data_IF_536806623820
#
_entry.id   IF_536806623820
#
_cell.length_a   1.000
_cell.length_b   1.000
_cell.length_c   1.000
_cell.angle_alpha   90.00
_cell.angle_beta   90.00
_cell.angle_gamma   90.00
#
_symmetry.space_group_name_H-M   'P 1'
#
loop_
_entity.id
_entity.type
_entity.pdbx_description
1 polymer ?
#
# COMPACT_ATOMS: atom_id res chain seq x y z
N UNK A 1 -8.94 5.11 26.00
CA UNK A 1 -9.07 4.54 24.48
C UNK A 1 -7.98 4.18 23.62
N UNK A 2 -8.44 3.60 22.74
CA UNK A 2 -7.20 3.78 21.73
C UNK A 2 -7.89 3.93 20.63
N UNK A 3 -7.18 5.05 19.28
CA UNK A 3 -7.46 5.05 17.88
C UNK A 3 -6.23 5.14 17.08
N UNK A 4 -6.83 4.09 15.82
CA UNK A 4 -5.71 4.11 14.89
C UNK A 4 -6.03 3.59 13.49
N UNK A 5 -5.47 3.45 12.75
CA UNK A 5 -5.54 2.33 11.22
C UNK A 5 -5.47 0.93 11.64
N UNK A 6 -6.13 0.09 10.82
CA UNK A 6 -5.91 -1.44 10.72
C UNK A 6 -5.03 -1.76 10.09
N UNK A 7 -4.08 -1.89 10.22
CA UNK A 7 -2.57 -2.12 9.80
C UNK A 7 -2.98 -3.59 8.68
N UNK A 8 -3.67 -4.60 9.30
CA UNK A 8 -3.99 -6.17 9.10
C UNK A 8 -4.66 -5.61 8.08
N UNK A 9 -5.86 -5.13 8.14
CA UNK A 9 -7.07 -4.90 7.81
C UNK A 9 -6.64 -4.12 5.84
N UNK A 10 -5.40 -3.03 6.13
CA UNK A 10 -4.57 -2.05 4.86
C UNK A 10 -4.26 -3.62 3.91
N UNK A 11 -3.35 -4.41 4.63
CA UNK A 11 -2.64 -5.54 4.08
C UNK A 11 -3.46 -5.88 3.19
N UNK A 12 -4.72 -6.95 3.67
CA UNK A 12 -5.90 -7.18 3.44
C UNK A 12 -6.58 -7.16 2.36
N UNK A 13 -6.69 -5.70 2.31
CA UNK A 13 -7.51 -4.79 0.97
C UNK A 13 -6.65 -4.66 0.08
N UNK A 14 -5.29 -4.39 0.31
CA UNK A 14 -4.79 -4.53 -1.22
C UNK A 14 -4.51 -6.13 -1.28
N UNK A 15 -4.60 -7.28 -0.79
CA UNK A 15 -4.70 -8.56 -1.79
C UNK A 15 -6.16 -8.29 -1.99
N UNK A 16 -7.18 -8.41 -1.80
CA UNK A 16 -8.23 -8.49 -2.40
C UNK A 16 -8.19 -7.63 -3.48
N UNK A 17 -8.17 -6.46 -3.40
CA UNK A 17 -7.75 -5.63 -4.39
C UNK A 17 -6.98 -6.05 -6.27
N UNK A 18 -6.05 -6.86 -5.61
CA UNK A 18 -4.80 -7.02 -6.03
C UNK A 18 -5.26 -8.95 -7.31
N UNK A 19 -6.39 -9.42 -6.04
CA UNK A 19 -6.86 -10.51 -6.63
C UNK A 19 -7.66 -9.55 -8.18
N UNK A 20 -8.67 -8.91 -7.55
CA UNK A 20 -9.51 -8.67 -8.47
C UNK A 20 -9.25 -7.69 -9.70
N UNK A 21 -7.52 -6.82 -9.45
CA UNK A 21 -7.25 -6.46 -10.44
C UNK A 21 -6.91 -7.42 -11.38
N UNK A 22 -5.85 -8.36 -10.86
CA UNK A 22 -5.45 -9.36 -12.12
C UNK A 22 -6.44 -10.35 -12.26
N UNK A 23 -7.50 -10.36 -12.31
CA UNK A 23 -8.77 -11.40 -13.13
C UNK A 23 -9.61 -10.49 -13.97
N UNK A 24 -9.56 -9.08 -13.54
CA UNK A 24 -10.14 -8.18 -14.73
C UNK A 24 -9.19 -8.02 -15.95
N UNK A 25 -8.11 -8.03 -15.71
CA UNK A 25 -6.95 -8.39 -16.49
C UNK A 25 -6.87 -9.38 -16.95
N UNK A 26 -7.34 -10.69 -17.13
CA UNK A 26 -7.24 -11.90 -17.56
C UNK A 26 -6.37 -12.73 -16.94
N UNK A 27 -5.83 -12.50 -15.52
CA UNK A 27 -4.46 -12.71 -15.27
C UNK A 27 -4.52 -13.74 -14.09
N UNK A 28 -5.82 -14.07 -13.14
CA UNK A 28 -6.47 -14.47 -12.43
C UNK A 28 -5.89 -15.54 -11.95
N UNK A 29 -5.31 -16.73 -13.34
CA UNK A 29 -5.17 -17.95 -13.16
C UNK A 29 -3.70 -18.03 -13.25
N UNK A 30 -2.62 -17.21 -13.66
CA UNK A 30 -1.19 -16.93 -13.94
C UNK A 30 -0.37 -17.14 -12.69
N UNK A 31 0.89 -17.95 -12.57
CA UNK A 31 1.91 -17.35 -11.91
C UNK A 31 2.06 -15.86 -11.71
N UNK A 32 2.03 -15.16 -10.64
CA UNK A 32 2.26 -14.15 -10.15
C UNK A 32 3.85 -14.04 -9.41
N UNK A 33 4.98 -13.49 -9.50
CA UNK A 33 5.94 -13.02 -8.79
C UNK A 33 5.74 -11.63 -8.42
N UNK A 34 6.12 -11.90 -6.69
CA UNK A 34 5.94 -10.46 -6.36
C UNK A 34 7.01 -10.33 -5.25
N UNK A 35 7.67 -8.63 -5.19
CA UNK A 35 8.61 -8.33 -3.96
C UNK A 35 7.65 -7.41 -3.05
N UNK A 36 8.23 -6.99 -2.41
CA UNK A 36 7.74 -6.26 -0.87
C UNK A 36 9.23 -5.55 -0.57
N UNK A 37 8.61 -4.16 0.03
CA UNK A 37 9.66 -2.57 -0.11
C UNK A 37 8.78 -2.58 1.18
N UNK A 38 9.32 -3.77 2.21
CA UNK A 38 8.60 -3.74 3.63
C UNK A 38 9.53 -2.14 4.55
N UNK A 39 8.67 -1.48 5.30
CA UNK A 39 8.42 -0.65 6.16
C UNK A 39 9.77 -0.87 7.16
N UNK A 40 9.98 0.33 8.35
CA UNK A 40 10.83 0.12 8.89
C UNK A 40 10.21 -1.39 10.03
N UNK A 41 11.33 -2.38 10.09
CA UNK A 41 11.07 -3.77 10.52
C UNK A 41 10.60 -3.70 12.30
N UNK A 42 9.37 -4.48 12.52
CA UNK A 42 8.51 -4.01 13.74
C UNK A 42 8.06 -3.35 14.12
N UNK A 43 7.32 -2.14 13.14
CA UNK A 43 6.57 -0.81 13.36
C UNK A 43 4.98 -1.59 12.73
N UNK A 44 4.75 -1.17 13.54
CA UNK A 44 3.39 -1.40 13.62
C UNK A 44 2.66 -1.20 12.03
N UNK A 45 3.07 -0.77 11.57
CA UNK A 45 2.44 -0.35 10.11
C UNK A 45 2.69 -1.92 9.24
N UNK A 46 4.77 -1.84 9.65
CA UNK A 46 4.92 -2.64 8.63
C UNK A 46 4.76 -4.27 9.54
N UNK A 47 4.50 -4.85 10.61
CA UNK A 47 4.16 -5.97 10.87
C UNK A 47 2.46 -6.63 10.48
N UNK A 48 1.91 -5.29 10.15
CA UNK A 48 0.08 -5.32 10.16
C UNK A 48 -0.01 -5.76 8.53
N UNK A 49 0.47 -4.55 7.72
CA UNK A 49 0.74 -4.53 6.09
C UNK A 49 1.03 -5.88 6.00
N UNK A 50 2.83 -6.37 6.33
CA UNK A 50 2.89 -7.81 6.19
C UNK A 50 1.89 -8.83 6.18
N UNK A 51 1.63 -9.09 7.75
CA UNK A 51 0.51 -9.89 8.03
C UNK A 51 -1.04 -9.85 7.26
N UNK A 52 -1.20 -8.92 6.60
CA UNK A 52 -2.67 -8.83 6.17
C UNK A 52 -2.21 -9.20 4.87
N UNK A 53 -1.17 -8.95 3.82
CA UNK A 53 -0.62 -9.53 2.88
C UNK A 53 -0.41 -10.68 2.71
N UNK A 54 0.27 -11.54 3.93
CA UNK A 54 0.47 -12.64 4.29
C UNK A 54 -1.00 -14.00 4.20
N UNK A 55 -2.14 -13.33 4.92
CA UNK A 55 -3.00 -14.06 4.89
C UNK A 55 -3.82 -14.19 3.45
N UNK A 56 -3.77 -13.61 2.46
CA UNK A 56 -4.21 -13.21 1.29
C UNK A 56 -3.19 -13.99 0.52
N UNK A 57 -1.79 -14.16 0.60
CA UNK A 57 -1.09 -15.37 -0.44
C UNK A 57 -1.10 -16.58 -0.09
N UNK A 58 -1.70 -16.71 1.00
CA UNK A 58 -2.40 -18.35 1.62
C UNK A 58 -3.62 -18.48 0.73
N UNK A 59 -4.59 -18.11 0.53
CA UNK A 59 -5.78 -17.72 -0.07
C UNK A 59 -5.21 -18.03 -1.59
N UNK A 60 -4.24 -18.10 -1.82
CA UNK A 60 -4.02 -17.75 -3.91
C UNK A 60 -2.50 -18.42 -4.34
N UNK A 61 -2.57 -19.79 -4.29
CA UNK A 61 -1.55 -21.08 -4.50
C UNK A 61 -0.46 -20.22 -5.77
N UNK A 62 -1.38 -19.78 -6.75
CA UNK A 62 -0.75 -19.09 -7.80
C UNK A 62 0.47 -17.48 -7.74
N UNK A 63 -0.09 -17.55 -6.55
CA UNK A 63 1.22 -16.25 -5.91
C UNK A 63 2.48 -16.39 -5.48
N UNK A 64 3.84 -16.19 -5.72
CA UNK A 64 4.65 -16.30 -5.18
C UNK A 64 5.69 -15.34 -4.31
N UNK A 65 5.90 -15.12 -3.70
CA UNK A 65 6.72 -13.61 -2.60
C UNK A 65 8.00 -14.59 -2.85
N UNK A 66 8.69 -13.74 -3.74
CA UNK A 66 10.28 -14.06 -4.34
C UNK A 66 11.05 -13.43 -3.05
N UNK A 67 10.58 -12.06 -2.77
CA UNK A 67 11.76 -11.53 -1.76
C UNK A 67 10.90 -10.27 -0.85
N UNK A 68 11.87 -10.31 -0.27
CA UNK A 68 10.97 -9.04 1.00
C UNK A 68 12.44 -8.00 1.45
N UNK A 69 12.77 -7.01 1.70
CA UNK A 69 13.68 -6.35 1.93
C UNK A 69 13.10 -5.29 2.57
N UNK A 70 13.57 -4.69 3.62
CA UNK A 70 13.18 -3.17 4.40
C UNK A 70 13.83 -2.44 3.45
N UNK A 71 12.55 -1.08 2.83
CA UNK A 71 13.15 -0.05 2.56
C UNK A 71 13.14 1.40 3.49
N UNK A 72 12.50 0.74 5.30
CA UNK A 72 12.50 1.39 6.04
C UNK A 72 11.83 2.83 5.94
N UNK A 73 10.48 3.08 5.19
CA UNK A 73 9.76 4.10 5.03
C UNK A 73 10.35 5.15 4.27
N UNK A 74 11.93 4.99 3.47
CA UNK A 74 12.25 6.30 3.00
C UNK A 74 12.03 5.45 1.51
N UNK A 75 11.82 7.04 0.21
CA UNK A 75 12.24 6.81 -1.13
C UNK A 75 13.72 6.54 -1.25
N UNK A 76 14.53 7.24 -0.87
CA UNK A 76 15.85 6.62 -1.50
C UNK A 76 16.11 5.06 -0.88
N UNK A 77 15.84 4.42 0.55
CA UNK A 77 15.92 2.96 0.52
C UNK A 77 14.50 2.11 -0.44
N UNK A 78 13.65 2.48 -0.66
CA UNK A 78 13.11 1.77 -1.36
C UNK A 78 13.62 1.89 -2.74
N UNK A 79 13.85 3.33 -3.38
CA UNK A 79 15.22 2.87 -4.51
C UNK A 79 16.34 1.84 -4.97
N UNK A 80 17.17 1.81 -3.68
CA UNK A 80 17.76 1.25 -3.19
C UNK A 80 17.65 -0.39 -3.12
N UNK A 81 16.67 -0.48 -2.13
CA UNK A 81 15.75 -2.27 -2.74
C UNK A 81 15.29 -2.61 -3.85
N UNK A 82 14.53 -2.05 -4.51
CA UNK A 82 13.78 -2.27 -5.48
C UNK A 82 15.27 -2.21 -6.62
N UNK A 83 16.13 -1.37 -7.04
CA UNK A 83 17.05 -1.85 -8.00
C UNK A 83 18.34 -3.11 -7.28
N UNK A 84 17.94 -3.22 -6.40
CA UNK A 84 18.72 -5.10 -5.96
C UNK A 84 17.35 -6.18 -6.50
N UNK A 85 16.10 -5.99 -6.22
CA UNK A 85 15.45 -6.84 -6.95
C UNK A 85 15.57 -6.75 -8.23
N UNK A 86 15.55 -5.95 -8.99
CA UNK A 86 15.61 -6.19 -10.28
C UNK A 86 16.81 -6.49 -11.04
N UNK A 87 18.06 -6.43 -9.73
CA UNK A 87 19.22 -7.43 -10.29
C UNK A 87 19.02 -8.75 -10.45
N UNK A 88 18.16 -8.96 -9.03
CA UNK A 88 18.45 -10.63 -8.47
C UNK A 88 16.66 -11.39 -9.33
N UNK A 89 16.07 -10.25 -9.68
CA UNK A 89 14.50 -11.25 -10.29
C UNK A 89 14.56 -11.00 -11.64
N UNK A 90 14.82 -11.55 -12.59
CA UNK A 90 14.66 -11.23 -14.25
C UNK A 90 12.68 -10.65 -14.15
N UNK A 91 11.80 -11.62 -13.42
CA UNK A 91 10.66 -11.54 -13.62
C UNK A 91 9.83 -11.49 -12.43
N UNK A 92 9.40 -9.94 -12.63
CA UNK A 92 8.39 -9.27 -11.23
C UNK A 92 7.44 -8.66 -11.78
N UNK A 93 6.09 -9.27 -11.43
CA UNK A 93 5.07 -9.04 -11.74
C UNK A 93 4.31 -7.94 -11.02
N UNK A 94 4.25 -8.10 -9.42
CA UNK A 94 4.30 -6.87 -8.63
C UNK A 94 5.07 -6.63 -8.02
N UNK A 95 4.84 -5.08 -7.64
CA UNK A 95 5.86 -4.69 -6.30
C UNK A 95 5.07 -4.19 -5.46
N UNK A 96 5.02 -4.04 -3.95
CA UNK A 96 4.43 -4.10 -2.79
C UNK A 96 5.21 -3.35 -2.08
N UNK A 97 4.81 -1.84 -2.11
CA UNK A 97 5.79 -0.92 -1.42
C UNK A 97 4.69 -0.34 0.03
N UNK A 98 5.48 -0.75 1.20
CA UNK A 98 4.64 -0.71 2.72
C UNK A 98 4.35 0.92 2.89
N UNK A 99 4.96 1.75 2.29
CA UNK A 99 4.37 3.20 2.48
C UNK A 99 4.66 3.97 1.07
N UNK A 100 4.19 5.40 0.63
CA UNK A 100 3.99 5.85 -0.61
C UNK A 100 5.19 6.01 -0.82
N UNK A 101 6.19 6.71 -0.39
CA UNK A 101 7.75 6.84 -0.80
C UNK A 101 8.30 6.28 -0.51
N UNK A 102 8.47 4.53 -0.26
CA UNK A 102 9.18 3.93 -1.24
C UNK A 102 8.84 3.57 -2.53
N UNK A 103 7.51 3.75 -2.94
CA UNK A 103 6.85 3.88 -4.12
C UNK A 103 7.23 4.18 -4.65
N UNK A 104 7.82 5.70 -4.40
CA UNK A 104 8.00 6.70 -5.44
C UNK A 104 9.64 6.24 -5.92
N UNK A 105 10.47 5.87 -4.71
CA UNK A 105 11.59 5.12 -5.00
C UNK A 105 11.70 3.70 -6.30
N UNK A 106 11.13 3.06 -5.79
CA UNK A 106 10.52 1.93 -6.33
C UNK A 106 10.52 2.27 -8.31
N UNK A 107 9.63 3.03 -8.24
CA UNK A 107 8.96 3.84 -9.37
C UNK A 107 10.10 4.61 -10.62
N UNK A 108 11.02 5.34 -9.62
CA UNK A 108 12.34 6.11 -10.20
C UNK A 108 13.46 4.43 -10.51
N UNK A 109 13.61 3.44 -9.85
CA UNK A 109 14.47 2.98 -10.06
C UNK A 109 14.08 1.89 -11.42
N UNK A 110 12.60 1.08 -11.41
CA UNK A 110 12.28 0.40 -12.75
C UNK A 110 12.04 1.16 -13.89
N UNK A 111 12.28 2.18 -14.00
CA UNK A 111 12.83 3.51 -15.06
C UNK A 111 13.92 3.97 -15.10
N UNK A 112 14.67 4.03 -14.27
CA UNK A 112 16.16 3.70 -14.45
C UNK A 112 16.63 2.52 -15.26
N UNK A 113 15.73 1.16 -14.86
CA UNK A 113 16.39 0.15 -15.48
C UNK A 113 15.41 -0.10 -17.24
N UNK A 114 14.96 0.70 -17.69
CA UNK A 114 14.30 0.29 -18.58
C UNK A 114 12.96 0.39 -18.74
N UNK A 115 12.61 -0.52 -18.02
CA UNK A 115 11.20 -0.94 -17.60
C UNK A 115 10.20 0.06 -17.39
N UNK A 116 8.39 -0.64 -17.55
CA UNK A 116 7.47 0.37 -17.20
C UNK A 116 7.13 0.03 -16.16
N UNK A 117 6.25 1.04 -15.52
CA UNK A 117 4.97 0.14 -14.03
C UNK A 117 3.69 1.15 -14.76
N UNK A 118 2.96 0.91 -13.59
CA UNK A 118 1.45 1.30 -13.71
C UNK A 118 0.49 0.15 -14.25
N UNK A 119 -0.31 1.26 -14.64
CA UNK A 119 -1.79 -0.08 -15.46
C UNK A 119 -1.27 -0.39 -16.25
N UNK A 120 -0.70 0.46 -17.71
CA UNK A 120 0.32 0.36 -18.52
C UNK A 120 1.15 -0.40 -18.83
N UNK A 121 1.94 -0.83 -17.58
CA UNK A 121 3.41 -1.07 -17.68
C UNK A 121 3.60 -2.57 -17.04
N UNK A 122 4.89 -2.56 -17.32
CA UNK A 122 5.33 -4.42 -17.25
C UNK A 122 5.06 -4.85 -15.57
N UNK A 123 5.46 -3.43 -14.51
CA UNK A 123 5.42 -3.86 -13.29
C UNK A 123 3.59 -3.29 -12.64
N UNK A 124 3.15 -3.61 -11.63
CA UNK A 124 2.20 -3.33 -11.24
C UNK A 124 2.55 -3.12 -9.79
N UNK A 125 2.42 -1.87 -9.32
CA UNK A 125 3.10 -0.99 -7.73
C UNK A 125 2.07 -0.53 -7.18
N UNK A 126 1.87 -1.35 -5.82
CA UNK A 126 1.01 -0.37 -4.83
C UNK A 126 1.55 -0.21 -3.99
N UNK A 127 0.80 0.54 -3.31
CA UNK A 127 1.23 1.61 -1.71
C UNK A 127 0.40 1.64 -0.56
N UNK A 128 0.97 1.95 0.22
CA UNK A 128 -0.22 2.70 1.36
C UNK A 128 0.17 4.17 1.49
N UNK A 129 -0.52 4.59 2.63
CA UNK A 129 -0.77 6.00 3.11
C UNK A 129 -1.73 7.21 2.50
N UNK A 130 -1.78 6.77 1.51
CA UNK A 130 -2.58 7.53 -0.01
C UNK A 130 -2.16 8.56 0.15
N UNK A 131 -0.92 9.47 0.14
CA UNK A 131 -0.42 11.02 0.11
C UNK A 131 -0.46 11.57 -1.37
N UNK A 132 -0.97 13.12 -0.99
CA UNK A 132 -1.71 13.75 -2.26
C UNK A 132 -0.16 13.06 -3.17
N UNK A 133 0.41 12.74 -3.33
CA UNK A 133 1.99 12.56 -4.13
C UNK A 133 1.61 11.15 -5.14
N UNK A 134 0.94 10.40 -4.57
CA UNK A 134 0.55 8.88 -4.87
C UNK A 134 -0.26 9.29 -5.85
N UNK A 135 -1.73 10.21 -5.53
CA UNK A 135 -2.35 10.51 -6.68
C UNK A 135 -2.11 11.09 -7.61
N UNK A 136 -0.98 12.15 -7.96
CA UNK A 136 -0.18 12.62 -8.67
C UNK A 136 0.64 11.67 -9.21
N UNK A 137 1.00 10.42 -8.74
CA UNK A 137 1.67 9.37 -9.56
C UNK A 137 0.60 8.12 -10.19
N UNK A 138 -0.46 8.24 -9.86
CA UNK A 138 -1.52 7.30 -10.52
C UNK A 138 -2.14 7.81 -11.34
N UNK A 139 -2.38 9.32 -11.37
CA UNK A 139 -2.53 10.65 -12.79
C UNK A 139 -1.45 9.92 -13.68
N UNK A 140 0.02 10.24 -13.73
CA UNK A 140 0.99 10.46 -14.03
C UNK A 140 1.15 8.85 -14.98
N UNK A 141 -0.07 7.35 -14.61
CA UNK A 141 0.26 6.24 -14.87
C UNK A 141 1.39 5.50 -14.20
N UNK A 142 2.37 5.50 -13.11
CA UNK A 142 3.28 5.16 -12.63
C UNK A 142 2.67 4.45 -11.35
N UNK A 143 1.94 4.68 -10.84
CA UNK A 143 1.20 4.28 -9.83
C UNK A 143 -0.21 2.94 -9.84
N UNK A 144 -0.50 2.23 -9.49
CA UNK A 144 -1.67 1.27 -9.26
C UNK A 144 -2.96 1.78 -8.31
N UNK A 145 -2.20 1.52 -7.67
CA UNK A 145 -3.51 1.95 -6.45
C UNK A 145 -2.47 2.15 -5.32
N UNK A 146 -3.19 3.08 -4.27
CA UNK A 146 -2.46 3.31 -2.82
C UNK A 146 -3.66 2.85 -1.48
N UNK A 147 -3.41 2.48 -0.81
CA UNK A 147 -4.08 2.01 0.75
C UNK A 147 -4.53 3.41 1.60
N UNK A 148 -5.12 3.31 2.06
CA UNK A 148 -4.94 4.59 2.97
C UNK A 148 -4.40 4.41 4.55
N UNK A 149 -4.23 4.94 5.08
CA UNK A 149 -3.64 5.13 6.49
C UNK A 149 -4.11 6.64 6.97
N UNK A 150 -4.90 6.73 7.35
CA UNK A 150 -5.87 7.83 7.78
C UNK A 150 -5.36 8.49 9.03
N UNK A 151 -4.71 9.73 8.68
CA UNK A 151 -3.92 10.30 9.86
C UNK A 151 -4.96 11.61 10.66
N UNK A 152 -6.14 11.55 10.13
CA UNK A 152 -7.22 12.40 10.75
C UNK A 152 -7.90 12.11 12.09
N UNK A 153 -7.32 11.86 13.22
CA UNK A 153 -7.88 10.99 14.40
C UNK A 153 -8.12 11.92 15.18
N UNK A 154 -7.70 13.38 15.40
CA UNK A 154 -8.05 14.32 15.67
C UNK A 154 -9.61 14.49 16.32
N UNK A 155 -10.33 14.81 15.13
CA UNK A 155 -12.11 14.84 16.00
C UNK A 155 -12.09 13.41 16.67
N UNK A 156 -11.98 11.96 16.30
CA UNK A 156 -12.38 10.94 17.23
C UNK A 156 -12.04 11.30 18.12
N UNK A 157 -10.55 11.23 18.56
CA UNK A 157 -10.24 11.67 19.59
C UNK A 157 -10.52 12.68 20.61
N UNK A 158 -10.74 13.94 20.49
CA UNK A 158 -11.79 14.90 20.38
C UNK A 158 -13.03 14.42 21.36
N UNK A 159 -14.04 13.46 20.70
CA UNK A 159 -15.24 12.89 21.06
C UNK A 159 -15.27 11.93 22.13
N UNK A 160 -14.30 11.41 22.13
CA UNK A 160 -13.70 10.13 22.94
C UNK A 160 -13.09 11.05 24.41
N UNK A 161 -12.67 11.74 24.39
CA UNK A 161 -12.61 12.95 25.41
C UNK A 161 -13.51 13.20 26.07
N UNK A 162 -14.54 13.62 25.46
CA UNK A 162 -15.77 14.37 26.13
C UNK A 162 -16.40 13.05 26.70
N UNK A 163 -16.52 12.39 26.44
CA UNK A 163 -17.27 11.29 26.54
C UNK A 163 -17.17 10.74 28.00
N UNK A 164 -15.71 10.47 28.22
CA UNK A 164 -14.68 9.88 29.40
C UNK A 164 -15.29 11.20 30.27
N UNK A 165 -14.94 12.43 29.35
CA UNK A 165 -15.43 13.43 30.82
C UNK A 165 -16.33 13.39 31.46
N UNK A 166 -17.77 13.11 30.75
CA UNK A 166 -18.88 12.37 30.89
C UNK A 166 -19.52 11.66 31.88
N UNK A 167 -18.62 10.62 32.12
CA UNK A 167 -18.49 9.25 32.45
C UNK A 167 -19.03 8.57 32.09
N UNK A 168 -19.18 8.61 30.86
CA UNK A 168 -19.92 7.60 29.51
C UNK A 168 -18.85 6.32 28.95
N UNK A 169 -19.40 5.44 29.22
CA UNK A 169 -17.93 3.98 28.90
C UNK A 169 -17.72 4.08 26.59
N UNK A 170 -16.04 3.96 27.00
CA UNK A 170 -16.15 3.91 25.43
C UNK A 170 -15.55 2.97 24.89
N UNK A 171 -15.80 2.58 23.81
CA UNK A 171 -14.91 1.31 23.35
C UNK A 171 -13.36 1.69 23.34
N UNK A 172 -12.52 0.35 23.88
CA UNK A 172 -11.04 0.56 24.34
C UNK A 172 -10.35 0.62 22.85
N UNK A 173 -10.83 0.25 22.05
CA UNK A 173 -10.09 0.19 20.61
C UNK A 173 -11.18 0.25 19.40
N UNK A 174 -10.59 1.45 18.92
CA UNK A 174 -11.20 2.19 17.51
C UNK A 174 -10.44 2.83 16.20
N UNK A 175 -10.95 1.98 15.30
CA UNK A 175 -10.28 2.36 14.28
C UNK A 175 -10.96 3.61 13.47
N UNK A 176 -10.23 3.76 12.60
CA UNK A 176 -10.49 4.65 11.76
C UNK A 176 -10.90 4.10 10.19
N UNK A 177 -11.94 5.09 9.55
CA UNK A 177 -12.51 4.31 8.47
C UNK A 177 -11.19 4.83 7.23
N UNK A 178 -10.95 3.40 6.39
CA UNK A 178 -9.73 3.87 5.75
C UNK A 178 -10.25 3.40 4.37
N UNK A 179 -10.11 3.74 3.24
CA UNK A 179 -9.90 3.54 2.08
C UNK A 179 -9.10 2.84 0.94
N UNK A 180 -9.25 2.59 -0.32
CA UNK A 180 -8.12 2.67 -1.49
C UNK A 180 -8.60 3.46 -2.48
N UNK A 181 -7.68 3.42 -3.19
CA UNK A 181 -7.62 4.37 -4.60
C UNK A 181 -7.23 3.97 -5.14
N UNK A 182 -7.40 3.67 -7.00
CA UNK A 182 -6.47 3.53 -7.75
C UNK A 182 -7.35 4.31 -9.34
N UNK A 183 -6.59 3.98 -10.40
CA UNK A 183 -6.63 4.65 -11.43
C UNK A 183 -8.17 4.33 -12.51
N UNK A 184 -9.01 3.65 -11.76
CA UNK A 184 -10.14 3.65 -12.35
C UNK A 184 -10.77 4.20 -11.45
N UNK A 185 -10.66 5.34 -10.52
CA UNK A 185 -11.31 6.37 -10.39
C UNK A 185 -10.95 7.43 -10.70
N UNK A 186 -12.43 8.97 -10.39
CA UNK A 186 -11.53 10.19 -10.60
C UNK A 186 -10.54 10.79 -9.59
N UNK A 187 -9.46 10.23 -9.93
CA UNK A 187 -8.54 10.70 -8.94
C UNK A 187 -8.16 12.48 -9.13
N UNK A 188 -8.36 13.19 -10.16
CA UNK A 188 -8.59 14.71 -9.85
C UNK A 188 -9.18 15.18 -9.27
N UNK A 189 -10.62 14.42 -8.99
CA UNK A 189 -11.69 15.25 -7.87
C UNK A 189 -11.52 15.32 -6.54
N UNK A 190 -11.15 14.07 -6.43
CA UNK A 190 -10.43 13.05 -5.30
C UNK A 190 -9.27 14.15 -4.61
N UNK A 191 -8.27 14.50 -5.68
CA UNK A 191 -7.19 15.11 -5.20
C UNK A 191 -7.88 16.28 -4.95
N UNK A 192 -8.90 17.10 -5.54
CA UNK A 192 -8.94 18.54 -4.71
C UNK A 192 -9.68 18.51 -3.19
N UNK A 193 -9.79 17.61 -2.72
CA UNK A 193 -10.50 17.46 -1.32
C UNK A 193 -9.63 16.77 -0.50
N UNK A 194 -8.57 16.01 -1.00
CA UNK A 194 -7.44 15.30 -0.22
C UNK A 194 -7.04 16.14 0.77
N UNK A 195 -6.72 16.17 2.32
CA UNK A 195 -5.97 17.13 2.75
C UNK A 195 -4.98 16.91 3.26
N UNK A 196 -4.21 15.64 2.95
CA UNK A 196 -2.87 15.43 3.25
C UNK A 196 -2.32 14.65 2.00
#
# INVERSE_FOLDING_TARGET
>A
AWVGGNFVKEGETCGDWLAKYLEDQGRGDEEINMVTIQGTIGASAQVGRTEGMDNKLKEHSNWKMLDRQSGEFTQAKGQEVMESFLKSYDDIDVVICENDNEAFGAIDAIKAAGKTCGPDGDIIVVSFDSVKAAFESMIAGDLNATFECNPLHGPRVAEIIQKLEKGEEVEKIQYVDEAYFDTSMDLEEILKTRAY
#
